data_IF_219042156401
#
_entry.id   IF_219042156401
#
_cell.length_a   1.000
_cell.length_b   1.000
_cell.length_c   1.000
_cell.angle_alpha   90.00
_cell.angle_beta   90.00
_cell.angle_gamma   90.00
#
_symmetry.space_group_name_H-M   'P 1'
#
loop_
_entity.id
_entity.type
_entity.pdbx_description
1 polymer ?
#
# COMPACT_ATOMS: atom_id res chain seq x y z
N UNK A 1 28.16 -20.75 -15.23
CA UNK A 1 27.00 -20.88 -14.65
C UNK A 1 26.39 -22.54 -15.15
N UNK A 2 26.25 -23.34 -14.88
CA UNK A 2 26.00 -24.32 -15.03
C UNK A 2 24.33 -24.27 -16.45
N UNK A 3 24.56 -24.98 -17.01
CA UNK A 3 23.49 -24.69 -18.45
C UNK A 3 22.11 -25.03 -18.14
N UNK A 4 21.99 -25.57 -16.78
CA UNK A 4 20.78 -25.91 -16.41
C UNK A 4 19.57 -24.55 -15.49
N UNK A 5 20.94 -24.17 -14.79
CA UNK A 5 20.89 -22.75 -14.27
C UNK A 5 20.28 -21.57 -15.24
N UNK A 6 21.10 -21.21 -16.49
CA UNK A 6 21.19 -20.21 -17.29
C UNK A 6 19.80 -20.31 -18.39
N UNK A 7 19.18 -21.59 -18.16
CA UNK A 7 17.85 -21.84 -18.80
C UNK A 7 16.89 -21.64 -17.77
N UNK A 8 17.24 -21.70 -16.75
CA UNK A 8 15.88 -22.07 -15.46
C UNK A 8 15.44 -20.08 -15.42
N UNK A 9 16.83 -19.60 -15.66
CA UNK A 9 16.70 -17.80 -14.98
C UNK A 9 15.80 -17.09 -16.47
N UNK A 10 16.49 -17.66 -17.31
CA UNK A 10 16.02 -17.12 -18.89
C UNK A 10 14.38 -17.23 -18.94
N UNK A 11 13.92 -19.03 -18.58
CA UNK A 11 12.60 -18.96 -18.80
C UNK A 11 11.85 -18.15 -17.69
N UNK A 12 12.47 -18.15 -16.05
CA UNK A 12 11.85 -17.37 -15.59
C UNK A 12 11.94 -16.23 -15.85
N UNK A 13 12.81 -15.20 -16.77
CA UNK A 13 12.67 -13.59 -16.86
C UNK A 13 11.55 -13.66 -18.37
N UNK A 14 11.51 -14.48 -18.40
CA UNK A 14 10.10 -14.31 -20.18
C UNK A 14 9.17 -14.52 -19.44
N UNK A 15 8.99 -15.18 -18.33
CA UNK A 15 7.80 -15.52 -17.37
C UNK A 15 7.31 -14.11 -16.91
N UNK A 16 8.40 -13.65 -16.47
CA UNK A 16 8.14 -12.16 -15.65
C UNK A 16 7.57 -10.98 -16.73
N UNK A 17 8.23 -11.26 -18.44
CA UNK A 17 7.98 -9.72 -19.17
C UNK A 17 6.49 -10.59 -19.76
N UNK A 18 6.16 -11.93 -19.98
CA UNK A 18 4.62 -12.27 -20.02
C UNK A 18 3.71 -11.71 -19.01
N UNK A 19 4.16 -12.02 -17.71
CA UNK A 19 3.22 -11.90 -16.67
C UNK A 19 2.93 -10.51 -16.75
N UNK A 20 4.14 -9.11 -16.49
CA UNK A 20 4.46 -7.89 -16.66
C UNK A 20 3.59 -7.43 -17.77
N UNK A 21 3.54 -7.93 -18.82
CA UNK A 21 2.91 -7.52 -20.56
C UNK A 21 1.38 -8.08 -19.90
N UNK A 22 1.02 -9.17 -19.70
CA UNK A 22 -0.80 -9.38 -19.12
C UNK A 22 -1.37 -7.87 -18.18
N UNK A 23 -0.31 -8.08 -17.15
CA UNK A 23 -0.74 -6.93 -16.28
C UNK A 23 -0.90 -5.31 -16.85
N UNK A 24 0.15 -4.81 -17.65
CA UNK A 24 -0.33 -3.88 -18.10
C UNK A 24 -1.30 -3.82 -19.45
N UNK A 25 -1.86 -5.31 -20.29
CA UNK A 25 -2.59 -5.11 -21.03
C UNK A 25 -4.21 -5.04 -20.78
N UNK A 26 -4.13 -6.15 -18.88
CA UNK A 26 -5.47 -5.63 -18.29
C UNK A 26 -5.58 -4.60 -18.28
N UNK A 27 -4.72 -3.43 -17.75
CA UNK A 27 -4.63 -2.71 -17.17
C UNK A 27 -4.79 -0.93 -18.11
N UNK A 28 -4.48 -1.44 -19.15
CA UNK A 28 -4.64 -0.31 -20.15
C UNK A 28 -5.93 -0.09 -20.88
N UNK A 29 -7.41 -0.44 -20.95
CA UNK A 29 -8.72 0.18 -20.89
C UNK A 29 -8.64 1.36 -19.84
N UNK A 30 -8.59 0.89 -18.43
CA UNK A 30 -8.76 1.88 -17.46
C UNK A 30 -7.75 2.96 -17.36
N UNK A 31 -6.52 2.83 -17.98
CA UNK A 31 -5.77 4.28 -18.30
C UNK A 31 -6.30 4.68 -19.31
N UNK A 32 -6.63 4.60 -20.61
CA UNK A 32 -7.49 5.12 -21.67
C UNK A 32 -8.26 5.37 -21.10
N UNK A 33 -8.98 4.87 -20.46
CA UNK A 33 -10.62 5.82 -20.21
C UNK A 33 -10.30 7.21 -19.39
N UNK A 34 -9.83 7.10 -18.71
CA UNK A 34 -9.33 7.77 -17.63
C UNK A 34 -8.36 8.97 -18.48
N UNK A 35 -7.35 8.78 -19.06
CA UNK A 35 -6.37 9.45 -19.81
C UNK A 35 -7.41 10.67 -20.90
N UNK A 36 -8.80 9.67 -21.98
CA UNK A 36 -9.37 10.33 -22.64
C UNK A 36 -10.65 10.63 -21.92
N UNK A 37 -10.84 10.80 -20.59
CA UNK A 37 -11.95 11.49 -20.02
C UNK A 37 -12.23 12.57 -20.07
N UNK A 38 -13.51 13.41 -20.52
CA UNK A 38 -13.72 14.52 -19.99
C UNK A 38 -14.92 14.68 -19.81
N UNK A 39 -15.51 15.27 -18.55
CA UNK A 39 -14.66 16.01 -17.70
C UNK A 39 -13.72 15.98 -17.37
N UNK A 40 -12.44 16.27 -16.71
CA UNK A 40 -11.53 15.65 -15.88
C UNK A 40 -11.96 15.40 -14.39
N UNK A 41 -11.49 14.42 -14.02
CA UNK A 41 -11.93 13.64 -13.07
C UNK A 41 -10.62 13.73 -11.49
N UNK A 42 -10.98 13.49 -10.66
CA UNK A 42 -10.48 13.95 -9.37
C UNK A 42 -10.53 14.83 -8.53
N UNK A 43 -11.18 14.66 -7.15
CA UNK A 43 -11.66 16.05 -6.57
C UNK A 43 -10.76 16.99 -6.21
N UNK A 44 -9.93 16.83 -6.42
CA UNK A 44 -8.22 17.84 -6.10
C UNK A 44 -7.24 17.86 -6.96
N UNK A 45 -8.23 17.18 -8.54
CA UNK A 45 -7.01 17.75 -9.88
C UNK A 45 -7.05 19.04 -9.72
N UNK A 46 -7.56 20.04 -9.94
CA UNK A 46 -7.34 21.64 -9.88
C UNK A 46 -6.19 22.02 -9.11
N UNK A 47 -6.46 21.94 -7.54
CA UNK A 47 -5.45 21.92 -6.67
C UNK A 47 -4.25 21.61 -7.45
N UNK A 48 -4.15 19.93 -7.53
CA UNK A 48 -2.97 19.62 -8.12
C UNK A 48 -2.65 20.09 -9.12
N UNK A 49 -3.58 20.87 -10.31
CA UNK A 49 -3.18 21.39 -11.10
C UNK A 49 -2.32 23.09 -10.88
N UNK A 50 -2.80 23.97 -9.80
CA UNK A 50 -2.60 24.92 -9.47
C UNK A 50 -1.12 24.62 -8.82
N UNK A 51 -0.74 23.51 -7.95
CA UNK A 51 0.54 23.35 -7.02
C UNK A 51 2.04 22.95 -8.27
N UNK A 52 1.22 21.92 -8.84
CA UNK A 52 1.84 21.30 -9.95
C UNK A 52 2.86 22.80 -11.16
N UNK A 53 1.95 23.65 -11.35
CA UNK A 53 2.40 24.60 -12.29
C UNK A 53 2.79 25.71 -11.87
N UNK A 54 3.06 25.91 -10.29
CA UNK A 54 3.38 26.57 -9.39
C UNK A 54 5.06 26.28 -9.17
N UNK A 55 4.93 24.84 -9.05
CA UNK A 55 6.88 24.25 -9.40
C UNK A 55 7.46 24.01 -10.71
N UNK A 56 6.48 24.03 -11.85
CA UNK A 56 6.83 24.19 -13.31
C UNK A 56 7.60 25.44 -13.16
N UNK A 57 6.91 26.79 -12.70
CA UNK A 57 7.22 27.80 -12.90
C UNK A 57 7.95 28.81 -12.21
N UNK A 58 8.04 28.02 -10.76
CA UNK A 58 9.48 28.35 -9.84
C UNK A 58 10.22 27.16 -9.47
N UNK A 59 10.64 26.26 -10.14
CA UNK A 59 11.38 25.11 -9.51
C UNK A 59 12.58 25.38 -9.24
N UNK A 60 12.56 25.12 -8.20
CA UNK A 60 14.24 25.64 -6.95
C UNK A 60 14.13 24.19 -6.36
N UNK A 61 15.61 23.43 -6.61
CA UNK A 61 16.20 22.06 -5.37
C UNK A 61 16.07 21.91 -4.22
N UNK A 62 15.45 23.42 -4.05
CA UNK A 62 15.46 23.44 -2.36
C UNK A 62 14.17 24.67 -2.88
N UNK A 63 13.28 24.68 -2.36
CA UNK A 63 11.85 25.26 -2.24
C UNK A 63 11.90 25.91 -1.40
N UNK A 64 12.73 27.60 -1.23
CA UNK A 64 12.46 28.27 -0.83
C UNK A 64 11.48 29.50 -1.07
N UNK A 65 10.20 29.38 -1.49
CA UNK A 65 9.81 29.96 -1.75
C UNK A 65 8.05 30.00 -0.94
N UNK A 66 7.55 31.71 -1.07
CA UNK A 66 6.10 31.48 -0.92
C UNK A 66 5.15 31.27 -1.62
N UNK A 67 4.23 30.64 -1.38
CA UNK A 67 3.24 29.71 -2.14
C UNK A 67 2.07 30.38 -2.08
N UNK A 68 1.46 31.58 -3.00
CA UNK A 68 0.48 32.20 -3.01
C UNK A 68 -0.76 31.79 -3.64
N UNK A 69 -1.70 31.19 -3.23
CA UNK A 69 -2.84 30.61 -3.49
C UNK A 69 -4.10 31.33 -2.85
N UNK A 70 -5.29 32.32 -3.54
CA UNK A 70 -5.77 32.83 -3.54
C UNK A 70 -6.40 33.73 -2.59
N UNK A 71 -5.37 34.84 -2.43
CA UNK A 71 -4.92 35.83 -1.77
C UNK A 71 -4.65 35.98 -0.15
N UNK A 72 -3.93 34.31 0.08
CA UNK A 72 -3.25 33.76 1.41
C UNK A 72 -2.20 33.21 0.52
N UNK A 73 -1.31 32.62 1.72
CA UNK A 73 -0.15 31.64 1.42
C UNK A 73 0.60 31.11 2.66
N UNK A 74 1.31 30.32 1.87
CA UNK A 74 2.18 30.14 3.30
C UNK A 74 3.52 29.50 2.62
N UNK A 75 5.12 29.77 3.10
CA UNK A 75 6.21 28.97 2.76
C UNK A 75 5.63 27.69 2.17
N UNK A 76 6.33 27.16 1.04
CA UNK A 76 6.64 26.30 0.03
C UNK A 76 6.25 25.25 0.98
N UNK A 77 7.65 25.04 2.00
CA UNK A 77 7.93 24.17 2.73
C UNK A 77 6.81 23.54 3.83
N UNK A 78 5.95 24.20 4.10
CA UNK A 78 4.59 23.64 4.88
C UNK A 78 3.87 22.82 4.31
N UNK A 79 4.42 22.44 2.80
CA UNK A 79 3.24 21.20 2.10
C UNK A 79 3.15 20.20 2.20
N UNK A 80 2.52 19.56 2.44
CA UNK A 80 2.53 18.24 2.92
C UNK A 80 2.76 17.12 2.15
N UNK A 81 2.66 17.68 1.15
CA UNK A 81 2.07 16.53 -0.80
C UNK A 81 3.21 17.14 -1.50
N UNK A 82 4.68 17.42 -1.03
CA UNK A 82 5.50 17.93 -1.73
C UNK A 82 5.89 17.07 -2.91
N UNK A 83 6.17 16.09 -2.89
CA UNK A 83 6.61 15.22 -3.89
C UNK A 83 6.24 15.12 -5.20
N UNK A 84 4.96 14.56 -4.97
CA UNK A 84 3.89 14.40 -5.92
C UNK A 84 3.53 15.72 -6.73
N UNK A 85 3.64 17.09 -6.38
CA UNK A 85 3.56 18.03 -6.90
C UNK A 85 4.91 18.30 -7.60
N UNK A 86 6.00 18.34 -6.82
CA UNK A 86 7.23 18.58 -7.32
C UNK A 86 7.65 17.50 -8.84
N UNK A 87 7.36 16.44 -8.25
CA UNK A 87 7.76 15.25 -10.07
C UNK A 87 6.67 15.79 -10.86
N UNK A 88 5.31 16.20 -10.72
CA UNK A 88 4.39 16.53 -11.94
C UNK A 88 5.51 17.79 -12.58
N UNK A 89 5.47 18.67 -12.18
CA UNK A 89 5.79 20.51 -12.29
C UNK A 89 6.91 20.13 -13.13
N UNK A 90 7.86 19.16 -12.54
CA UNK A 90 9.09 18.55 -13.27
C UNK A 90 8.42 18.45 -14.82
N UNK A 91 7.65 17.17 -14.70
CA UNK A 91 7.57 16.45 -15.94
C UNK A 91 6.38 17.58 -17.23
N UNK A 92 5.64 18.30 -16.44
CA UNK A 92 5.16 19.63 -16.82
C UNK A 92 5.93 20.42 -17.72
N UNK A 93 7.06 20.80 -17.57
CA UNK A 93 7.78 21.54 -18.40
C UNK A 93 8.00 20.96 -20.02
N UNK A 94 8.56 19.58 -19.88
CA UNK A 94 8.36 18.56 -21.14
C UNK A 94 6.67 18.45 -22.16
N UNK A 95 5.80 18.52 -21.29
CA UNK A 95 4.54 18.31 -21.62
C UNK A 95 3.51 19.14 -21.26
N UNK A 96 2.20 19.73 -21.62
CA UNK A 96 1.62 19.76 -20.90
C UNK A 96 0.93 19.88 -19.94
N UNK A 97 0.59 20.36 -18.83
CA UNK A 97 0.40 20.72 -17.47
C UNK A 97 -0.76 19.23 -17.05
N UNK A 98 -1.58 19.74 -17.79
CA UNK A 98 -3.02 18.65 -17.49
C UNK A 98 -2.19 17.02 -17.71
N UNK A 99 -1.84 16.71 -19.11
CA UNK A 99 -1.71 15.07 -20.06
C UNK A 99 0.18 14.90 -18.83
N UNK A 100 0.50 15.64 -18.25
CA UNK A 100 2.06 15.63 -16.75
C UNK A 100 0.84 14.80 -16.01
N UNK A 101 -0.66 15.51 -15.10
CA UNK A 101 -0.66 15.08 -13.88
C UNK A 101 -1.66 13.82 -14.36
N UNK A 102 -2.21 13.66 -15.59
CA UNK A 102 -3.13 12.34 -16.28
C UNK A 102 -1.75 11.18 -15.91
N UNK A 103 -0.78 10.96 -16.85
CA UNK A 103 0.46 10.53 -17.10
C UNK A 103 1.00 10.09 -15.93
N UNK A 104 1.40 10.98 -14.98
CA UNK A 104 2.02 10.63 -13.90
C UNK A 104 1.16 9.87 -12.92
N UNK A 105 -0.21 10.04 -13.12
CA UNK A 105 -1.68 9.36 -11.84
C UNK A 105 -1.59 7.98 -12.63
N UNK A 106 -1.37 7.55 -13.91
CA UNK A 106 -1.53 6.62 -14.42
C UNK A 106 -0.28 5.36 -14.53
N UNK A 107 0.84 6.20 -14.48
CA UNK A 107 2.23 5.56 -14.52
C UNK A 107 2.41 5.20 -12.29
N UNK A 108 1.54 5.78 -12.12
CA UNK A 108 2.03 5.51 -10.36
C UNK A 108 0.80 4.35 -10.05
N UNK A 109 -0.12 4.43 -10.96
CA UNK A 109 -0.93 2.63 -10.43
C UNK A 109 -0.37 1.99 -11.31
N UNK A 110 0.41 2.08 -12.45
CA UNK A 110 1.15 0.87 -13.15
C UNK A 110 2.09 0.31 -12.55
N UNK A 111 2.91 1.21 -11.97
CA UNK A 111 4.27 0.74 -11.49
C UNK A 111 3.45 0.52 -9.59
N UNK A 112 2.35 0.51 -8.91
CA UNK A 112 1.50 0.25 -8.06
C UNK A 112 1.04 -1.51 -8.43
N UNK A 113 0.77 -1.33 -9.32
CA UNK A 113 0.60 -2.79 -10.05
C UNK A 113 1.19 -3.86 -10.44
N UNK A 114 2.65 -3.29 -10.65
CA UNK A 114 3.79 -3.99 -11.02
C UNK A 114 4.84 -4.41 -9.65
N UNK A 115 4.36 -3.66 -8.39
CA UNK A 115 5.01 -3.91 -7.01
C UNK A 115 4.14 -4.89 -6.34
N UNK A 116 2.45 -4.89 -6.58
CA UNK A 116 1.82 -5.89 -6.36
C UNK A 116 2.29 -6.84 -6.77
N UNK A 117 2.18 -7.57 -7.77
CA UNK A 117 2.79 -8.63 -9.06
C UNK A 117 3.95 -8.90 -8.81
N UNK A 118 5.32 -8.10 -8.19
CA UNK A 118 6.56 -8.54 -7.68
C UNK A 118 6.80 -9.00 -6.34
N UNK A 119 6.03 -8.57 -5.32
CA UNK A 119 5.78 -8.25 -3.75
C UNK A 119 4.87 -9.91 -3.83
N UNK A 120 3.66 -10.09 -4.52
CA UNK A 120 3.21 -11.56 -5.22
C UNK A 120 4.00 -12.92 -4.95
N UNK A 121 4.41 -12.24 -6.43
CA UNK A 121 5.64 -13.48 -6.88
C UNK A 121 6.61 -14.02 -5.30
N UNK A 122 6.87 -12.62 -5.34
CA UNK A 122 7.99 -13.65 -4.07
C UNK A 122 7.84 -13.81 -3.11
N UNK A 123 6.40 -14.11 -2.49
CA UNK A 123 5.19 -14.94 -1.55
C UNK A 123 5.19 -15.96 -2.15
N UNK A 124 4.02 -16.19 -3.64
CA UNK A 124 3.86 -17.42 -4.05
C UNK A 124 4.51 -18.16 -5.18
N UNK A 125 5.88 -17.74 -5.35
CA UNK A 125 6.41 -17.87 -6.38
C UNK A 125 5.67 -18.76 -7.60
N UNK A 126 4.68 -18.17 -7.95
CA UNK A 126 3.95 -17.79 -9.01
C UNK A 126 3.50 -17.17 -10.15
N UNK A 127 4.11 -16.89 -10.93
CA UNK A 127 3.47 -16.32 -12.22
C UNK A 127 2.84 -15.55 -12.69
N UNK A 128 1.61 -16.54 -12.88
CA UNK A 128 0.04 -16.59 -13.64
C UNK A 128 -0.71 -15.60 -12.65
N UNK A 129 -0.51 -16.58 -10.70
CA UNK A 129 -1.46 -15.96 -9.67
C UNK A 129 -1.26 -15.00 -9.38
N UNK A 130 0.16 -14.61 -9.54
CA UNK A 130 0.71 -12.83 -9.00
C UNK A 130 0.53 -12.05 -10.05
N UNK A 131 0.21 -12.43 -11.19
CA UNK A 131 -0.04 -11.36 -12.38
C UNK A 131 -2.01 -11.45 -12.18
N UNK A 132 -2.51 -12.36 -12.46
CA UNK A 132 -4.25 -12.74 -12.12
C UNK A 132 -4.55 -11.48 -10.51
N UNK A 133 -3.75 -11.70 -9.74
CA UNK A 133 -3.72 -10.88 -8.33
C UNK A 133 -3.61 -9.29 -8.60
N UNK A 134 -2.56 -8.95 -9.42
CA UNK A 134 -2.36 -7.34 -9.57
C UNK A 134 -3.66 -7.04 -10.80
N UNK A 135 -3.64 -8.24 -11.74
CA UNK A 135 -4.96 -7.77 -12.32
C UNK A 135 -6.35 -7.26 -11.26
N UNK A 136 -6.93 -8.69 -10.46
CA UNK A 136 -7.85 -8.24 -9.39
C UNK A 136 -7.82 -7.04 -9.15
N UNK A 137 -6.56 -6.65 -8.75
CA UNK A 137 -6.52 -5.45 -7.76
C UNK A 137 -7.06 -4.02 -8.49
N UNK A 138 -6.25 -4.36 -9.79
CA UNK A 138 -6.55 -3.20 -10.79
C UNK A 138 -8.38 -2.89 -11.11
N UNK A 139 -8.78 -4.42 -11.23
CA UNK A 139 -10.39 -4.34 -11.48
C UNK A 139 -11.30 -4.29 -10.01
N UNK A 140 -10.52 -3.75 -8.59
CA UNK A 140 -11.56 -3.41 -7.58
C UNK A 140 -11.48 -2.02 -7.30
N UNK A 141 -13.04 -1.38 -7.47
CA UNK A 141 -13.87 -0.01 -7.36
C UNK A 141 -12.87 0.23 -5.76
N UNK A 142 -12.65 -0.27 -5.25
CA UNK A 142 -11.97 0.34 -4.15
C UNK A 142 -10.03 1.06 -4.67
N UNK A 143 -9.84 0.18 -6.20
CA UNK A 143 -8.42 0.91 -6.40
C UNK A 143 -8.79 2.11 -7.56
N UNK A 144 -9.68 1.40 -8.62
CA UNK A 144 -9.53 2.50 -9.55
C UNK A 144 -10.78 3.61 -9.19
N UNK A 145 -11.49 2.87 -8.53
CA UNK A 145 -12.68 4.21 -7.99
C UNK A 145 -12.05 5.16 -7.20
N UNK A 146 -10.87 5.42 -5.96
CA UNK A 146 -10.05 5.97 -5.91
C UNK A 146 -9.12 6.80 -6.73
N UNK A 147 -8.79 6.31 -8.08
CA UNK A 147 -8.34 7.01 -9.41
C UNK A 147 -9.59 8.43 -9.54
N UNK A 148 -11.12 8.22 -9.56
CA UNK A 148 -12.34 8.63 -10.22
C UNK A 148 -13.05 9.63 -9.18
N UNK A 149 -12.95 8.48 -8.20
CA UNK A 149 -14.30 9.29 -7.08
C UNK A 149 -14.18 10.18 -6.06
N UNK A 150 -13.07 9.58 -4.78
CA UNK A 150 -12.68 9.51 -3.93
C UNK A 150 -11.16 10.11 -4.06
N UNK A 151 -10.77 10.30 -4.98
CA UNK A 151 -9.32 10.61 -5.01
C UNK A 151 -8.77 11.87 -4.44
N UNK A 152 -8.14 11.95 -3.60
CA UNK A 152 -7.06 13.07 -3.65
C UNK A 152 -6.11 12.28 -4.55
N UNK A 153 -5.68 13.18 -5.60
CA UNK A 153 -4.78 12.04 -6.84
C UNK A 153 -3.54 12.41 -6.44
N UNK A 154 -2.44 13.06 -5.54
CA UNK A 154 -1.48 12.76 -4.42
C UNK A 154 -1.37 11.44 -3.90
N UNK A 155 -2.69 11.64 -2.74
CA UNK A 155 -3.02 10.46 -2.32
C UNK A 155 -3.01 9.19 -2.92
N UNK A 156 -3.88 9.31 -4.05
CA UNK A 156 -4.01 8.12 -4.93
C UNK A 156 -2.78 7.17 -5.36
N UNK A 157 -1.94 8.27 -5.81
CA UNK A 157 -0.38 8.18 -6.57
C UNK A 157 0.69 7.58 -5.40
N UNK A 158 -0.06 8.02 -4.38
CA UNK A 158 1.16 7.72 -2.85
C UNK A 158 0.97 6.09 -2.65
N UNK A 159 -0.22 5.19 -3.53
CA UNK A 159 -0.49 4.25 -2.69
C UNK A 159 0.37 3.34 -3.41
N UNK A 160 1.15 3.60 -4.34
CA UNK A 160 2.19 2.69 -4.99
C UNK A 160 3.17 2.69 -4.27
N UNK A 161 3.26 3.12 -3.21
CA UNK A 161 4.70 2.89 -2.34
C UNK A 161 4.37 1.62 -1.07
N UNK A 162 3.25 1.69 -0.92
CA UNK A 162 2.80 0.35 -0.04
C UNK A 162 3.04 -0.97 -0.41
N UNK A 163 3.04 -1.49 -1.51
CA UNK A 163 3.30 -2.75 -2.19
C UNK A 163 4.70 -2.66 -2.51
N UNK A 164 4.93 -1.54 -2.94
CA UNK A 164 6.77 -1.61 -3.24
C UNK A 164 7.85 -1.18 -2.13
N UNK A 165 7.44 -1.03 -1.13
CA UNK A 165 8.15 -0.96 0.57
C UNK A 165 7.81 -2.31 0.85
N UNK A 166 6.66 -3.14 1.05
CA UNK A 166 6.11 -4.40 1.20
C UNK A 166 7.11 -5.04 0.28
N UNK A 167 7.17 -5.26 -1.18
CA UNK A 167 8.14 -6.03 -1.99
C UNK A 167 9.74 -5.80 -1.21
N UNK A 168 10.42 -4.82 -0.94
CA UNK A 168 11.76 -4.65 -0.66
C UNK A 168 12.09 -4.90 0.78
N UNK A 169 10.56 -4.68 1.28
CA UNK A 169 10.80 -5.86 2.15
C UNK A 169 11.00 -7.38 2.42
N UNK A 170 10.02 -7.97 1.71
CA UNK A 170 10.02 -9.20 1.27
C UNK A 170 11.86 -9.61 0.72
N UNK A 171 12.06 -8.92 -0.13
CA UNK A 171 13.31 -9.37 -0.72
C UNK A 171 14.68 -9.07 0.34
N UNK A 172 14.30 -7.99 1.05
CA UNK A 172 15.21 -8.22 2.48
C UNK A 172 15.16 -9.29 3.32
N UNK A 173 14.21 -9.49 3.99
CA UNK A 173 13.69 -10.86 4.50
C UNK A 173 14.44 -12.10 4.03
N UNK A 174 14.08 -12.37 2.85
CA UNK A 174 14.44 -13.19 2.31
C UNK A 174 15.82 -13.33 2.00
N UNK A 175 16.60 -12.86 1.20
CA UNK A 175 17.91 -12.71 0.78
C UNK A 175 19.05 -12.13 2.10
N UNK A 176 18.22 -10.94 3.39
CA UNK A 176 19.19 -10.80 4.16
C UNK A 176 20.21 -9.68 3.58
N UNK A 177 19.91 -9.23 2.69
CA UNK A 177 21.23 -7.98 1.54
C UNK A 177 20.40 -6.66 2.30
N UNK A 178 21.05 -6.20 2.95
CA UNK A 178 20.78 -4.81 3.67
C UNK A 178 20.60 -3.48 2.45
N UNK A 179 20.51 -3.86 1.22
CA UNK A 179 20.27 -2.67 0.37
C UNK A 179 18.81 -2.72 0.30
N UNK A 180 17.96 -4.07 0.27
CA UNK A 180 16.80 -4.06 0.36
C UNK A 180 16.35 -3.23 1.18
N UNK A 181 16.81 -3.36 2.54
CA UNK A 181 16.14 -2.73 3.75
C UNK A 181 16.79 -1.16 3.50
N UNK A 182 17.17 -0.34 2.95
CA UNK A 182 17.92 1.34 2.92
C UNK A 182 17.19 1.28 1.56
N UNK A 183 16.96 0.90 0.60
CA UNK A 183 15.89 1.31 -0.41
C UNK A 183 14.27 1.21 0.15
N UNK A 184 13.90 0.19 1.15
CA UNK A 184 12.49 0.66 1.42
C UNK A 184 12.72 1.73 2.43
N UNK A 185 13.51 2.18 3.04
CA UNK A 185 13.68 3.46 4.04
C UNK A 185 13.83 4.62 3.09
N UNK A 186 14.56 4.44 2.03
CA UNK A 186 14.02 5.39 1.04
C UNK A 186 12.60 5.60 0.35
N UNK A 187 12.27 4.61 -0.28
CA UNK A 187 10.61 4.62 -0.44
C UNK A 187 9.43 5.30 0.54
N UNK A 188 9.81 4.66 1.80
CA UNK A 188 8.87 4.69 3.37
C UNK A 188 9.16 6.55 2.76
N UNK A 189 10.55 7.21 3.12
CA UNK A 189 10.34 8.64 2.74
C UNK A 189 9.90 9.23 2.21
N UNK A 190 10.12 8.63 0.62
CA UNK A 190 9.14 9.23 -0.89
C UNK A 190 8.00 9.70 -0.27
N UNK A 191 7.14 8.29 0.57
CA UNK A 191 5.94 8.46 0.56
C UNK A 191 6.18 9.05 1.69
N UNK A 192 6.30 9.43 2.69
CA UNK A 192 5.92 10.80 3.48
C UNK A 192 5.94 12.32 2.98
N UNK A 193 6.92 12.20 1.82
CA UNK A 193 6.93 13.56 0.97
C UNK A 193 5.95 13.44 0.42
N UNK A 194 5.02 12.65 -0.33
CA UNK A 194 4.30 12.56 -0.97
C UNK A 194 2.61 12.43 -0.53
N UNK A 195 2.18 11.76 0.59
CA UNK A 195 1.45 11.80 1.47
C UNK A 195 1.48 11.44 2.72
N UNK A 196 2.03 12.04 3.88
CA UNK A 196 2.05 11.56 5.45
C UNK A 196 1.18 10.79 5.61
N UNK A 197 -0.09 10.90 5.51
CA UNK A 197 -1.54 10.47 5.91
C UNK A 197 -1.41 8.65 5.53
N UNK A 198 -1.36 8.55 4.55
CA UNK A 198 -1.13 6.98 3.51
C UNK A 198 0.67 6.60 4.07
N UNK A 199 0.88 7.22 4.02
CA UNK A 199 2.36 7.15 4.56
C UNK A 199 2.43 6.39 5.88
N UNK A 200 2.20 7.32 6.76
CA UNK A 200 1.86 6.87 8.15
C UNK A 200 1.39 5.30 8.36
N UNK A 201 0.15 5.62 7.94
CA UNK A 201 -0.87 4.56 8.23
C UNK A 201 -1.06 2.88 7.40
N UNK A 202 -0.43 2.79 5.76
CA UNK A 202 -0.05 1.95 5.19
C UNK A 202 1.40 1.50 5.30
N UNK A 203 2.37 2.73 4.73
CA UNK A 203 3.32 2.11 4.62
C UNK A 203 4.35 2.19 5.08
N UNK A 204 4.37 2.45 6.40
CA UNK A 204 4.93 2.75 7.96
C UNK A 204 4.75 1.73 8.30
N UNK A 205 3.23 1.01 8.47
CA UNK A 205 2.71 0.56 9.63
C UNK A 205 2.56 -1.28 8.88
N UNK A 206 2.63 -1.15 7.55
CA UNK A 206 2.85 -2.37 6.99
C UNK A 206 4.39 -2.87 6.61
N UNK A 207 5.28 -2.12 6.34
CA UNK A 207 6.09 -2.39 6.61
C UNK A 207 7.20 -2.45 8.15
N UNK A 208 6.40 -2.07 9.22
CA UNK A 208 6.86 -2.20 10.59
C UNK A 208 6.04 -3.76 11.01
N UNK A 209 4.94 -4.21 10.52
CA UNK A 209 4.51 -5.53 10.53
C UNK A 209 5.54 -6.42 9.64
N UNK A 210 5.48 -6.16 8.28
CA UNK A 210 6.51 -7.00 7.89
C UNK A 210 8.08 -7.10 8.70
N UNK A 211 8.42 -6.30 9.47
CA UNK A 211 9.85 -6.23 9.74
C UNK A 211 9.83 -7.11 11.33
N UNK A 212 8.93 -6.63 11.61
CA UNK A 212 8.42 -7.08 13.02
C UNK A 212 8.01 -9.00 12.98
N UNK A 213 7.19 -9.25 12.53
CA UNK A 213 6.49 -10.68 12.41
C UNK A 213 6.93 -11.45 11.06
N UNK A 214 7.72 -11.11 10.13
CA UNK A 214 7.78 -11.31 8.67
C UNK A 214 9.23 -12.70 9.19
N UNK A 215 9.08 -13.77 8.36
CA UNK A 215 10.39 -14.87 8.39
C UNK A 215 11.48 -14.12 8.12
N UNK A 216 12.17 -14.54 8.28
CA UNK A 216 13.40 -14.34 7.79
C UNK A 216 14.64 -15.47 7.40
N UNK A 217 15.23 -15.37 6.26
CA UNK A 217 16.25 -16.55 6.12
C UNK A 217 17.08 -16.37 7.29
N UNK A 218 18.19 -15.47 7.75
CA UNK A 218 18.74 -15.74 9.23
C UNK A 218 17.90 -14.99 10.43
N UNK A 219 18.02 -15.86 11.53
CA UNK A 219 17.44 -15.30 12.83
C UNK A 219 17.95 -14.07 13.19
N UNK A 220 16.92 -13.45 13.45
CA UNK A 220 17.61 -11.90 14.09
C UNK A 220 16.75 -11.99 15.65
N UNK A 221 16.91 -11.60 16.70
CA UNK A 221 16.13 -11.50 17.84
C UNK A 221 15.35 -10.14 18.34
N UNK A 222 14.17 -10.22 18.61
CA UNK A 222 13.41 -9.03 18.98
C UNK A 222 13.55 -8.19 19.29
N UNK A 223 14.75 -7.66 19.64
CA UNK A 223 14.84 -6.30 19.74
C UNK A 223 16.39 -5.59 18.52
N UNK A 224 16.16 -6.33 17.68
CA UNK A 224 17.06 -6.06 16.62
C UNK A 224 15.85 -5.71 15.57
N UNK A 225 14.70 -6.58 15.20
CA UNK A 225 13.50 -5.73 14.55
C UNK A 225 13.13 -4.64 14.99
N UNK A 226 13.00 -4.55 16.30
CA UNK A 226 12.12 -2.98 16.86
C UNK A 226 13.35 -2.19 16.40
N UNK A 227 15.25 -1.78 16.55
CA UNK A 227 15.87 -1.26 15.70
C UNK A 227 15.24 -1.34 14.64
N UNK A 228 14.98 -2.41 13.76
CA UNK A 228 15.33 -1.92 12.12
C UNK A 228 13.71 -0.83 12.18
N UNK A 229 12.68 -1.59 12.88
CA UNK A 229 11.68 0.08 12.62
C UNK A 229 11.90 1.35 13.29
N UNK A 230 13.08 1.42 14.08
CA UNK A 230 13.29 2.56 14.47
C UNK A 230 14.22 3.21 13.63
N UNK A 231 14.91 2.38 12.94
CA UNK A 231 15.95 2.39 11.87
C UNK A 231 14.83 3.24 10.39
N UNK A 232 13.95 2.40 10.14
CA UNK A 232 13.04 3.02 9.17
C UNK A 232 12.47 4.14 9.24
N UNK A 233 11.43 4.16 10.71
CA UNK A 233 11.02 5.29 10.67
C UNK A 233 12.16 6.46 10.88
N UNK A 234 13.27 6.85 11.49
CA UNK A 234 14.12 7.38 11.63
C UNK A 234 14.59 7.70 10.29
N UNK A 235 15.37 7.19 9.63
CA UNK A 235 15.59 7.12 8.24
C UNK A 235 14.51 8.16 7.15
N UNK A 236 13.72 7.54 7.48
CA UNK A 236 12.51 8.15 6.82
C UNK A 236 12.27 8.84 6.72
N UNK A 237 11.84 9.54 8.51
CA UNK A 237 11.58 10.80 8.61
C UNK A 237 12.95 11.90 8.76
N UNK A 238 14.07 11.58 8.51
CA UNK A 238 15.35 12.12 7.87
C UNK A 238 14.87 12.72 6.86
N UNK A 239 14.93 11.67 5.33
CA UNK A 239 14.69 12.05 3.88
C UNK A 239 12.92 13.30 4.22
N UNK A 240 11.92 13.04 4.75
CA UNK A 240 10.66 13.70 4.85
C UNK A 240 11.08 15.16 6.01
N UNK A 241 12.17 15.07 6.45
CA UNK A 241 12.84 15.82 7.40
C UNK A 241 12.61 17.26 7.54
N UNK A 242 11.98 18.22 6.12
CA UNK A 242 11.60 19.17 6.13
C UNK A 242 10.32 19.69 5.87
N UNK A 243 9.67 18.48 5.91
CA UNK A 243 7.59 18.47 5.95
C UNK A 243 7.21 18.25 7.55
N UNK A 244 7.80 17.02 8.14
CA UNK A 244 7.92 16.93 9.69
C UNK A 244 7.83 18.08 11.25
N UNK A 245 9.07 18.27 9.79
CA UNK A 245 9.47 19.52 11.54
C UNK A 245 8.17 20.65 11.41
N UNK A 246 8.02 21.18 10.33
CA UNK A 246 6.78 22.41 10.18
C UNK A 246 5.73 22.06 10.53
N UNK A 247 5.64 20.90 10.27
CA UNK A 247 3.94 20.68 11.24
C UNK A 247 4.43 20.14 12.51
N UNK A 248 5.07 20.23 12.79
CA UNK A 248 5.32 20.21 14.53
C UNK A 248 5.12 18.27 15.07
N UNK A 249 5.58 17.93 13.93
CA UNK A 249 5.02 16.26 14.10
C UNK A 249 5.54 15.53 15.18
N UNK A 250 7.63 15.75 15.28
CA UNK A 250 8.13 15.47 16.29
C UNK A 250 8.00 16.22 17.47
N UNK A 251 8.14 17.64 18.10
CA UNK A 251 7.42 18.51 18.52
C UNK A 251 6.08 18.15 19.43
N UNK A 252 5.38 17.30 18.39
CA UNK A 252 3.26 16.68 18.87
C UNK A 252 3.65 15.64 19.63
N UNK A 253 4.50 14.74 18.82
CA UNK A 253 4.93 13.07 19.47
C UNK A 253 5.62 13.38 20.67
N UNK A 254 6.38 14.10 20.78
CA UNK A 254 7.41 14.47 21.71
C UNK A 254 6.32 15.23 22.71
N UNK A 255 5.53 15.72 22.86
CA UNK A 255 4.54 16.47 23.70
C UNK A 255 3.41 15.63 24.19
N UNK A 256 2.94 14.73 23.27
CA UNK A 256 2.15 13.47 23.25
C UNK A 256 2.37 12.40 24.55
N UNK A 257 4.09 12.09 24.44
CA UNK A 257 5.16 11.63 24.81
C UNK A 257 4.98 11.92 26.29
N UNK A 258 5.27 13.53 26.57
CA UNK A 258 5.66 13.83 27.96
C UNK A 258 4.39 14.29 28.51
N UNK A 259 3.14 14.36 27.41
CA UNK A 259 1.75 14.92 28.06
C UNK A 259 0.74 12.79 28.62
N UNK A 260 1.01 12.08 28.62
CA UNK A 260 0.82 11.01 29.00
C UNK A 260 -0.12 10.72 27.19
N UNK A 261 -0.26 11.39 26.76
CA UNK A 261 -1.01 11.45 25.52
C UNK A 261 -0.20 10.62 24.25
N UNK A 262 0.04 9.74 24.42
CA UNK A 262 1.17 9.02 23.40
C UNK A 262 0.17 8.46 22.48
N UNK A 263 -1.03 8.05 22.02
CA UNK A 263 -1.93 8.06 20.87
C UNK A 263 -2.58 9.23 20.37
N UNK A 264 -2.43 10.27 21.08
CA UNK A 264 -3.13 11.52 20.45
C UNK A 264 -2.27 12.46 18.96
N UNK A 265 -0.89 11.77 18.89
CA UNK A 265 -0.20 11.70 17.64
C UNK A 265 -1.02 10.93 16.29
N UNK A 266 -1.23 9.84 16.65
CA UNK A 266 -1.87 8.71 16.17
C UNK A 266 -3.48 9.17 15.40
N UNK A 267 -3.98 10.48 16.28
CA UNK A 267 -5.71 10.61 15.39
C UNK A 267 -6.50 9.92 16.77
N UNK A 268 -6.16 8.83 18.18
CA UNK A 268 -6.66 8.77 18.95
C UNK A 268 -7.42 10.21 19.76
N UNK A 269 -8.49 9.90 19.84
CA UNK A 269 -9.39 11.25 20.60
C UNK A 269 -9.60 12.40 19.87
N UNK A 270 -9.29 12.11 18.45
CA UNK A 270 -9.49 13.05 17.04
C UNK A 270 -11.23 13.37 17.17
N UNK A 271 -11.76 14.72 17.05
CA UNK A 271 -12.96 14.82 16.67
C UNK A 271 -13.27 14.25 15.02
N UNK A 272 -13.88 13.36 14.93
CA UNK A 272 -14.65 12.75 13.53
C UNK A 272 -16.21 13.82 13.35
N UNK A 273 -16.43 13.62 12.04
CA UNK A 273 -17.64 14.53 11.65
C UNK A 273 -18.76 13.68 12.66
N UNK A 274 -18.50 12.34 13.07
CA UNK A 274 -19.70 12.16 14.18
C UNK A 274 -19.00 11.43 14.99
N UNK A 275 -18.76 12.48 16.57
CA UNK A 275 -18.06 12.11 17.79
C UNK A 275 -18.83 10.63 18.44
N UNK A 276 -18.05 9.78 18.69
CA UNK A 276 -18.31 8.89 19.62
C UNK A 276 -17.89 9.22 20.67
N UNK A 277 -18.26 9.97 21.75
CA UNK A 277 -18.06 9.44 23.36
C UNK A 277 -19.16 8.96 24.09
N UNK A 278 -17.74 8.39 24.80
CA UNK A 278 -17.87 6.80 25.68
C UNK A 278 -18.56 7.62 26.72
N UNK A 279 -19.22 7.83 27.36
CA UNK A 279 -19.98 8.17 28.76
C UNK A 279 -20.28 6.66 29.85
N UNK A 280 -20.84 7.30 31.01
CA UNK A 280 -20.79 6.25 31.98
C UNK A 280 -22.39 5.72 31.86
N UNK A 281 -23.21 5.42 31.12
CA UNK A 281 -24.08 5.00 30.30
C UNK A 281 -24.00 4.42 29.16
N UNK A 282 -23.36 4.66 28.22
CA UNK A 282 -22.83 3.42 27.42
C UNK A 282 -22.33 4.57 25.71
N UNK A 283 -22.12 4.45 25.19
CA UNK A 283 -21.52 4.94 23.82
C UNK A 283 -22.78 6.11 23.33
N UNK A 284 -22.60 7.35 23.37
CA UNK A 284 -23.56 8.52 22.86
C UNK A 284 -22.63 8.83 21.14
N UNK A 285 -23.27 8.69 20.39
CA UNK A 285 -22.52 9.05 19.37
C UNK A 285 -23.58 10.67 18.92
N UNK A 286 -22.75 11.92 18.98
CA UNK A 286 -23.55 13.03 18.43
C UNK A 286 -23.56 13.46 16.87
N UNK A 287 -24.33 14.30 16.65
CA UNK A 287 -24.70 13.88 15.51
C UNK A 287 -26.11 13.44 14.98
N UNK A 288 -26.72 13.78 13.46
CA UNK A 288 -27.98 13.38 13.09
C UNK A 288 -27.77 12.10 12.43
N UNK A 289 -29.33 11.36 13.00
CA UNK A 289 -29.05 9.65 12.86
C UNK A 289 -28.75 9.23 11.65
N UNK A 290 -29.08 9.37 10.81
CA UNK A 290 -28.90 9.00 9.66
C UNK A 290 -27.66 9.57 9.10
N UNK A 291 -26.92 10.38 9.27
CA UNK A 291 -25.95 10.95 8.87
C UNK A 291 -24.79 9.18 9.70
N UNK A 292 -25.07 9.25 10.65
CA UNK A 292 -24.58 7.97 11.45
C UNK A 292 -24.41 6.63 11.27
N UNK A 293 -25.84 6.25 10.69
CA UNK A 293 -26.28 4.97 10.09
C UNK A 293 -25.96 5.38 8.46
N UNK A 294 -25.83 6.23 8.13
CA UNK A 294 -25.11 6.19 6.69
C UNK A 294 -23.94 5.55 7.13
N UNK A 295 -22.63 6.76 7.65
CA UNK A 295 -21.35 6.61 7.83
C UNK A 295 -21.22 4.80 8.37
N UNK A 296 -22.18 4.18 9.23
CA UNK A 296 -22.18 3.07 9.47
C UNK A 296 -21.87 2.05 8.50
N UNK A 297 -23.24 2.10 7.65
CA UNK A 297 -23.40 1.54 6.14
C UNK A 297 -22.38 1.03 5.64
N UNK A 298 -20.93 2.37 5.37
CA UNK A 298 -20.32 2.60 4.71
C UNK A 298 -18.76 1.22 4.85
N UNK A 299 -19.03 0.75 5.85
CA UNK A 299 -18.10 -0.19 6.31
C UNK A 299 -18.63 -1.34 4.96
N UNK A 300 -19.58 -2.04 4.22
CA UNK A 300 -19.68 -2.94 3.35
C UNK A 300 -19.20 -2.70 2.47
N UNK A 301 -18.23 -1.43 1.86
CA UNK A 301 -18.10 -0.74 0.80
C UNK A 301 -17.10 -1.33 0.56
N UNK A 302 -15.84 -1.77 1.39
CA UNK A 302 -14.72 -2.71 2.09
C UNK A 302 -14.80 -3.54 0.94
N UNK A 303 -15.88 -4.52 1.22
CA UNK A 303 -15.94 -5.43 0.24
C UNK A 303 -16.76 -5.68 -0.85
N UNK A 304 -18.38 -4.87 -0.95
CA UNK A 304 -18.80 -4.42 -2.22
C UNK A 304 -17.84 -4.00 -3.46
N UNK A 305 -16.97 -3.19 -3.44
CA UNK A 305 -16.02 -2.51 -4.17
C UNK A 305 -14.62 -3.22 -4.30
N UNK A 306 -14.48 -4.17 -3.90
CA UNK A 306 -13.58 -5.36 -4.07
C UNK A 306 -13.96 -6.29 -5.10
N UNK A 307 -13.08 -6.57 -6.23
CA UNK A 307 -13.52 -7.47 -7.09
C UNK A 307 -13.84 -8.97 -6.40
N UNK A 308 -15.30 -9.24 -7.09
CA UNK A 308 -15.61 -11.06 -6.66
C UNK A 308 -14.63 -12.04 -6.79
N UNK A 309 -13.94 -12.03 -7.86
CA UNK A 309 -13.27 -13.21 -8.46
C UNK A 309 -11.90 -13.08 -7.28
N UNK A 310 -11.28 -12.29 -6.62
CA UNK A 310 -10.23 -12.14 -5.56
C UNK A 310 -10.98 -12.59 -4.90
N UNK A 311 -12.29 -12.94 -3.78
CA UNK A 311 -12.39 -13.42 -3.33
C UNK A 311 -13.15 -15.31 -2.91
N UNK A 312 -12.94 -15.23 -4.37
CA UNK A 312 -13.06 -16.76 -4.74
C UNK A 312 -12.03 -17.49 -4.92
N UNK A 313 -10.78 -16.89 -5.59
CA UNK A 313 -9.25 -16.81 -5.32
C UNK A 313 -8.95 -17.30 -3.96
N UNK A 314 -9.07 -16.72 -2.98
CA UNK A 314 -9.01 -16.27 -1.66
C UNK A 314 -9.57 -17.41 -1.06
N UNK A 315 -10.68 -17.72 -1.25
CA UNK A 315 -11.70 -18.96 -1.08
C UNK A 315 -10.99 -20.36 -0.85
N UNK A 316 -10.27 -20.60 -2.83
CA UNK A 316 -10.02 -21.42 -2.98
C UNK A 316 -8.37 -22.17 -2.40
N UNK A 317 -7.80 -20.27 -1.92
CA UNK A 317 -6.35 -20.41 -1.75
C UNK A 317 -6.54 -20.63 0.13
N UNK A 318 -7.50 -20.58 0.93
CA UNK A 318 -7.83 -20.63 2.10
C UNK A 318 -8.14 -22.86 1.74
N UNK A 319 -8.75 -23.39 1.14
CA UNK A 319 -8.77 -24.38 1.35
C UNK A 319 -7.76 -25.67 0.53
N UNK A 320 -7.04 -25.13 -0.09
CA UNK A 320 -5.56 -25.53 -0.78
C UNK A 320 -4.87 -25.14 1.12
N UNK A 321 -4.77 -24.38 1.36
CA UNK A 321 -4.05 -23.96 2.73
C UNK A 321 -4.43 -25.05 3.72
N UNK A 322 -5.60 -25.26 4.34
CA UNK A 322 -5.95 -26.02 5.13
C UNK A 322 -5.53 -27.57 4.68
N UNK A 323 -5.74 -28.07 3.59
CA UNK A 323 -5.28 -29.15 3.49
C UNK A 323 -3.76 -29.31 3.41
N UNK A 324 -3.06 -28.34 2.96
CA UNK A 324 -1.67 -28.28 3.01
C UNK A 324 -1.38 -27.91 4.50
N UNK A 325 -1.71 -27.73 5.42
CA UNK A 325 -1.32 -27.38 6.60
C UNK A 325 -1.99 -28.70 7.42
N UNK A 326 -2.86 -29.42 6.78
CA UNK A 326 -3.03 -30.85 7.82
C UNK A 326 -1.96 -31.98 7.05
N UNK A 327 -1.58 -31.55 6.24
CA UNK A 327 -0.55 -32.93 5.21
C UNK A 327 0.76 -32.48 5.70
N UNK A 328 1.21 -31.02 6.24
CA UNK A 328 2.76 -30.22 6.55
C UNK A 328 3.12 -31.05 7.88
N UNK A 329 4.38 -31.39 7.58
CA UNK A 329 5.21 -31.98 9.16
C UNK A 329 5.68 -30.80 9.98
N UNK A 330 6.28 -29.26 8.80
CA UNK A 330 6.42 -28.47 9.42
C UNK A 330 6.03 -27.57 9.85
N UNK A 331 4.84 -27.75 10.42
CA UNK A 331 3.55 -26.29 10.87
C UNK A 331 3.85 -25.15 11.77
N UNK A 332 5.44 -25.44 12.42
CA UNK A 332 5.93 -24.09 12.77
C UNK A 332 6.15 -23.17 11.64
N UNK A 333 6.22 -23.41 9.94
CA UNK A 333 6.59 -22.37 9.04
C UNK A 333 4.96 -21.38 8.70
N UNK A 334 4.06 -21.99 9.31
CA UNK A 334 3.19 -21.24 9.47
C UNK A 334 2.78 -19.72 10.06
N UNK A 335 3.40 -19.74 11.03
CA UNK A 335 3.98 -18.19 11.24
C UNK A 335 4.61 -17.33 10.43
N UNK A 336 4.91 -17.90 9.33
CA UNK A 336 5.21 -16.67 7.69
C UNK A 336 4.12 -16.32 7.37
N UNK A 337 3.00 -16.78 7.78
CA UNK A 337 1.44 -15.80 7.39
C UNK A 337 0.79 -14.90 8.25
N UNK A 338 1.45 -14.99 9.75
CA UNK A 338 0.71 -13.65 10.39
C UNK A 338 1.02 -12.29 9.78
N UNK A 339 2.08 -12.04 9.54
CA UNK A 339 2.01 -10.65 8.98
C UNK A 339 0.96 -10.22 7.93
N UNK A 340 0.66 -11.48 6.95
CA UNK A 340 0.15 -11.23 5.97
C UNK A 340 -1.29 -11.27 6.37
N UNK A 341 -1.74 -11.93 7.60
CA UNK A 341 -3.19 -11.48 8.62
C UNK A 341 -3.07 -10.38 8.84
N UNK A 342 -2.08 -9.89 9.61
CA UNK A 342 -2.44 -8.84 10.27
C UNK A 342 -2.83 -7.89 9.93
N UNK A 343 -1.82 -7.12 8.67
CA UNK A 343 -2.27 -6.66 7.22
C UNK A 343 -3.54 -6.42 6.81
N UNK A 344 -4.19 -7.52 5.99
CA UNK A 344 -5.13 -7.94 5.70
C UNK A 344 -6.41 -7.67 7.01
N UNK A 345 -6.41 -7.53 8.08
CA UNK A 345 -7.61 -7.63 9.35
C UNK A 345 -7.13 -6.10 9.46
N UNK A 346 -6.10 -5.67 9.33
CA UNK A 346 -5.42 -3.91 9.68
C UNK A 346 -6.89 -3.44 8.91
N UNK A 347 -6.41 -3.86 7.23
CA UNK A 347 -7.68 -2.63 6.53
C UNK A 347 -8.58 -3.00 6.79
N UNK A 348 -9.41 -4.02 7.26
CA UNK A 348 -10.44 -4.24 7.58
C UNK A 348 -10.96 -3.36 8.87
N UNK A 349 -10.21 -3.77 9.79
CA UNK A 349 -10.45 -3.24 11.00
C UNK A 349 -10.31 -1.57 11.15
N UNK A 350 -9.30 -0.81 10.92
CA UNK A 350 -9.18 0.35 10.40
C UNK A 350 -10.31 1.27 9.60
N UNK A 351 -10.96 0.22 8.90
CA UNK A 351 -12.39 0.88 7.78
C UNK A 351 -13.61 0.43 8.93
N UNK A 352 -13.28 -0.62 9.66
CA UNK A 352 -14.81 -0.51 10.97
C UNK A 352 -14.19 0.51 11.71
N UNK A 353 -13.20 0.56 12.41
CA UNK A 353 -13.33 1.45 13.72
C UNK A 353 -13.32 2.73 13.10
N UNK A 354 -12.91 3.34 11.97
CA UNK A 354 -13.49 4.77 11.45
C UNK A 354 -14.76 4.95 11.35
N UNK A 355 -15.59 3.70 10.56
CA UNK A 355 -16.89 3.94 10.25
C UNK A 355 -17.99 4.09 11.84
N UNK A 356 -17.59 3.17 13.00
CA UNK A 356 -17.75 3.22 14.00
C UNK A 356 -17.23 5.15 15.05
N UNK A 357 -16.55 5.81 14.32
CA UNK A 357 -16.21 6.85 15.04
C UNK A 357 -15.25 6.80 16.07
N UNK A 358 -14.17 5.49 15.71
CA UNK A 358 -12.79 5.37 16.80
C UNK A 358 -11.74 6.07 15.46
N UNK A 359 -11.86 7.00 15.60
CA UNK A 359 -10.64 7.72 15.12
C UNK A 359 -8.99 7.26 15.58
N UNK A 360 -8.61 6.32 15.03
CA UNK A 360 -6.90 5.57 14.58
C UNK A 360 -6.75 6.23 13.39
N UNK A 361 -5.67 6.74 13.38
CA UNK A 361 -4.82 7.32 12.21
C UNK A 361 -5.91 7.40 11.15
N UNK A 362 -6.64 8.79 11.56
CA UNK A 362 -7.67 9.22 10.95
C UNK A 362 -7.58 9.88 9.67
N UNK A 363 -8.56 9.22 8.90
CA UNK A 363 -8.36 9.43 7.31
C UNK A 363 -9.87 9.86 6.94
N UNK A 364 -10.19 10.32 5.98
CA UNK A 364 -11.87 10.23 5.67
C UNK A 364 -11.54 8.84 5.19
N UNK A 365 -12.81 8.43 5.56
CA UNK A 365 -13.17 7.32 5.78
C UNK A 365 -12.65 6.26 4.27
N UNK A 366 -13.50 7.12 2.95
CA UNK A 366 -13.39 6.29 1.97
C UNK A 366 -12.33 5.95 1.35
N UNK A 367 -10.84 6.73 2.07
CA UNK A 367 -9.48 6.86 1.80
C UNK A 367 -8.89 5.57 2.88
N UNK A 368 -9.80 4.61 3.87
CA UNK A 368 -9.16 3.87 4.60
C UNK A 368 -9.35 2.12 4.11
N UNK A 369 -10.41 2.56 2.41
CA UNK A 369 -10.52 1.01 2.39
C UNK A 369 -10.14 0.77 0.71
N UNK A 370 -8.88 1.48 0.57
CA UNK A 370 -8.58 1.27 -0.63
C UNK A 370 -7.25 0.46 -0.89
N UNK A 371 -6.28 0.53 0.15
CA UNK A 371 -5.62 -0.87 0.19
C UNK A 371 -5.87 -1.91 0.51
N UNK A 372 -7.06 -2.31 0.73
CA UNK A 372 -7.75 -3.62 0.96
C UNK A 372 -7.37 -5.14 -0.19
N UNK A 373 -7.61 -4.53 -0.95
CA UNK A 373 -7.85 -5.77 -2.48
C UNK A 373 -5.96 -6.08 -2.57
N UNK A 374 -5.32 -4.88 -1.92
CA UNK A 374 -3.94 -4.92 -1.98
C UNK A 374 -3.75 -6.01 -1.23
N UNK A 375 -3.78 -5.71 0.55
CA UNK A 375 -3.71 -6.88 1.56
C UNK A 375 -4.10 -8.29 1.18
N UNK A 376 -5.23 -8.04 1.01
CA UNK A 376 -5.67 -9.51 0.81
C UNK A 376 -5.00 -10.33 -1.04
N UNK A 377 -4.74 -9.32 -1.87
CA UNK A 377 -3.77 -9.98 -2.66
C UNK A 377 -2.43 -10.53 -1.79
N UNK A 378 -1.57 -10.26 -1.43
CA UNK A 378 -0.38 -10.43 -0.27
C UNK A 378 -0.82 -11.49 0.45
N UNK A 379 -1.57 -12.03 1.15
CA UNK A 379 -2.21 -12.65 1.81
C UNK A 379 -2.35 -13.73 1.31
N UNK A 380 -3.08 -13.73 -0.05
CA UNK A 380 -3.71 -14.53 -0.76
C UNK A 380 -2.82 -15.64 -1.18
N UNK A 381 -1.31 -14.62 -1.87
CA UNK A 381 0.24 -15.05 -2.27
C UNK A 381 0.84 -15.72 -1.85
N UNK A 382 0.74 -15.43 -0.04
CA UNK A 382 1.24 -15.94 1.10
C UNK A 382 0.36 -17.74 1.52
N UNK A 383 -0.47 -17.29 1.21
CA UNK A 383 -1.35 -18.64 1.67
C UNK A 383 -0.89 -19.91 1.04
N UNK A 384 -0.86 -19.58 -0.74
CA UNK A 384 -0.77 -20.21 -1.59
C UNK A 384 1.21 -20.76 -1.89
N UNK A 385 1.35 -19.58 -1.34
CA UNK A 385 3.14 -20.11 -1.18
C UNK A 385 3.43 -20.88 -0.15
N UNK A 386 3.10 -20.91 0.79
CA UNK A 386 2.97 -22.17 2.19
C UNK A 386 2.29 -23.27 1.43
N UNK A 387 1.21 -23.21 0.98
CA UNK A 387 0.46 -24.43 0.43
C UNK A 387 1.27 -25.07 -0.68
N UNK A 388 2.11 -24.83 -1.33
CA UNK A 388 2.90 -24.86 -2.82
C UNK A 388 4.02 -25.69 -1.73
N UNK A 389 4.66 -24.79 -1.05
CA UNK A 389 6.04 -25.36 -0.39
C UNK A 389 5.70 -26.76 0.83
N UNK A 390 4.61 -26.94 1.16
CA UNK A 390 4.16 -28.04 2.39
C UNK A 390 3.93 -28.84 1.13
N UNK A 391 3.44 -28.50 0.34
CA UNK A 391 3.12 -30.21 -1.04
C UNK A 391 4.29 -30.76 -1.41
N UNK A 392 4.92 -29.99 -1.77
CA UNK A 392 6.49 -30.44 -2.39
C UNK A 392 6.90 -30.95 -1.67
N UNK A 393 6.76 -30.61 -0.28
CA UNK A 393 7.84 -31.23 1.07
C UNK A 393 7.11 -33.03 1.43
N UNK A 394 6.17 -33.44 0.84
CA UNK A 394 5.25 -34.37 1.11
C UNK A 394 5.51 -35.42 0.08
N UNK A 395 5.30 -34.84 -1.26
CA UNK A 395 5.18 -35.69 -2.64
C UNK A 395 6.38 -35.46 -3.13
N UNK A 396 7.47 -35.82 -3.24
CA UNK A 396 8.70 -35.40 -3.32
C UNK A 396 8.98 -35.93 -4.96
N UNK A 397 8.06 -36.68 -5.79
CA UNK A 397 8.19 -37.02 -7.29
C UNK A 397 6.44 -37.17 -7.05
N UNK A 398 5.14 -37.40 -6.63
CA UNK A 398 4.20 -37.00 -7.17
C UNK A 398 3.37 -35.56 -7.19
N UNK A 399 3.92 -34.77 -6.05
CA UNK A 399 3.43 -34.12 -5.74
C UNK A 399 4.45 -32.40 -6.57
N UNK A 400 5.57 -32.90 -6.86
CA UNK A 400 6.16 -31.80 -8.05
C UNK A 400 5.09 -32.19 -9.24
N UNK A 401 4.61 -33.32 -9.54
CA UNK A 401 4.36 -33.73 -11.05
C UNK A 401 2.82 -33.01 -10.94
N UNK A 402 1.88 -33.42 -9.82
CA UNK A 402 0.78 -32.84 -9.88
C UNK A 402 0.80 -31.39 -9.90
N UNK A 403 1.43 -31.27 -8.86
CA UNK A 403 1.52 -29.15 -9.15
C UNK A 403 2.53 -28.88 -9.94
N UNK A 404 2.95 -29.27 -11.21
CA UNK A 404 3.92 -29.28 -12.33
C UNK A 404 2.74 -29.35 -13.36
N UNK A 405 1.87 -30.62 -13.72
CA UNK A 405 0.72 -30.76 -14.95
C UNK A 405 -0.11 -30.19 -14.86
N UNK A 406 -0.91 -29.69 -13.47
CA UNK A 406 -1.84 -28.92 -12.40
C UNK A 406 -2.17 -27.47 -12.98
N UNK A 407 -0.48 -27.00 -13.01
CA UNK A 407 0.01 -25.39 -12.89
C UNK A 407 0.98 -25.20 -14.24
N UNK A 408 1.47 -26.30 -15.06
CA UNK A 408 2.41 -25.83 -16.25
C UNK A 408 2.21 -25.14 -17.20
N UNK A 409 0.62 -25.03 -17.19
CA UNK A 409 0.11 -24.09 -17.97
C UNK A 409 -0.27 -22.69 -17.33
N UNK A 410 0.54 -22.02 -16.25
CA UNK A 410 0.66 -21.10 -15.64
C UNK A 410 1.85 -20.26 -15.11
#
# INVERSE_FOLDING_TARGET
>A
MKITSLLRFVVSLILHVVAIALVLYFFWPIAQWYIGHRPILGVDFWNMATLARFFRDYFEILPRGYLDVWHAGGPVFENVIFFWYYLIGLIARIIPLISAIKYTVIASFALLLLSVYLGCYRLSKNHLLSAAIAVLVAYSANMYGSLIWGGSLPYFANQLFFPCALFLQIMYLQSGDKRWFWMSVIITGWAFLGHLVNAGTFVFLGSAVVLLFGSRIKKVAPIERIKEIVILFVGSYFLAYRLMLTRKILPSLINALLSGNFLNPFGFGGKSAASVEIEAGGITVSGNADLVAFERSRFLVVFSDSSHVLYILFGICIVLFIAAFILDRKKKSVVSLVPWIMLASFSVMHVFLNAHGVSFLSQAWYRAYWHFPITLGFLLAALWGYARRSLITVYKHAGAVLFVVGLVIG
#
